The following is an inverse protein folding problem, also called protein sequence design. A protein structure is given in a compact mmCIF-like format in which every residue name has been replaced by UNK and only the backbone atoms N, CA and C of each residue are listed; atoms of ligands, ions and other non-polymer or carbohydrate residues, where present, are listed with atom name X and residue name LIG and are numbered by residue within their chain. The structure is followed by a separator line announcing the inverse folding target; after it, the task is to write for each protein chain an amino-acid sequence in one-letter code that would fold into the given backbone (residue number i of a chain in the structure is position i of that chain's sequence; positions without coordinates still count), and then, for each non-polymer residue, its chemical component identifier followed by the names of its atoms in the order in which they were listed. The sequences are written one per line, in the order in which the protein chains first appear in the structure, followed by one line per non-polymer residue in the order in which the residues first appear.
data_IF_381015904087
#
_entry.id   IF_381015904087
#
_cell.length_a   1.000
_cell.length_b   1.000
_cell.length_c   1.000
_cell.angle_alpha   90.00
_cell.angle_beta   90.00
_cell.angle_gamma   90.00
#
_symmetry.space_group_name_H-M   'P 1'
#
loop_
_entity.id
_entity.type
_entity.pdbx_description
1 polymer ?
#
# COMPACT_ATOMS: atom_id res chain seq x y z
N UNK A 1 22.37 -7.78 7.49
CA UNK A 1 21.83 -8.52 7.25
C UNK A 1 20.90 -9.12 8.55
N UNK A 2 19.66 -8.51 8.29
CA UNK A 2 18.98 -9.13 9.43
C UNK A 2 18.69 -10.75 9.80
N UNK A 3 18.91 -10.99 10.76
CA UNK A 3 18.96 -12.34 10.63
C UNK A 3 17.80 -13.47 10.92
N UNK A 4 17.30 -13.97 9.99
CA UNK A 4 16.22 -14.51 9.99
C UNK A 4 15.51 -15.41 10.40
N UNK A 5 14.26 -14.75 10.85
CA UNK A 5 13.25 -15.40 11.50
C UNK A 5 13.14 -16.47 11.39
N UNK A 6 13.21 -17.71 12.31
CA UNK A 6 12.92 -19.55 11.88
C UNK A 6 11.63 -19.29 12.06
N UNK A 7 10.70 -18.32 12.19
CA UNK A 7 9.42 -18.54 12.80
C UNK A 7 8.14 -17.76 11.22
N UNK A 8 9.15 -17.68 10.33
CA UNK A 8 8.22 -16.82 9.14
C UNK A 8 8.04 -17.52 8.12
N UNK A 9 7.16 -17.88 7.34
CA UNK A 9 7.37 -18.42 5.94
C UNK A 9 8.09 -17.52 4.86
N UNK A 10 8.62 -18.36 4.02
CA UNK A 10 9.05 -17.75 2.74
C UNK A 10 9.00 -16.02 2.31
N UNK A 11 6.93 -16.43 2.02
CA UNK A 11 6.60 -15.36 1.56
C UNK A 11 6.58 -13.93 2.19
N UNK A 12 6.58 -13.97 3.47
CA UNK A 12 6.49 -13.04 4.76
C UNK A 12 7.47 -12.50 5.12
N UNK A 13 8.60 -13.54 4.62
CA UNK A 13 10.15 -12.92 4.87
C UNK A 13 10.59 -11.94 3.88
N UNK A 14 9.85 -12.48 2.85
CA UNK A 14 10.14 -11.62 1.35
C UNK A 14 9.59 -9.87 0.96
N UNK A 15 8.58 -10.09 2.10
CA UNK A 15 7.66 -9.05 1.77
C UNK A 15 8.60 -7.76 3.32
N UNK A 16 9.00 -8.77 4.32
CA UNK A 16 9.63 -7.85 5.20
C UNK A 16 11.29 -7.12 4.21
N UNK A 17 11.73 -7.92 3.34
CA UNK A 17 12.98 -8.03 2.90
C UNK A 17 12.68 -6.43 1.73
N UNK A 18 11.69 -6.63 1.13
CA UNK A 18 10.91 -5.55 0.06
C UNK A 18 10.68 -4.14 1.25
N UNK A 19 10.33 -4.85 2.29
CA UNK A 19 10.21 -2.91 2.85
C UNK A 19 11.22 -2.81 3.58
N UNK A 20 12.32 -3.37 3.97
CA UNK A 20 13.58 -3.06 4.55
C UNK A 20 14.58 -2.46 3.16
N UNK A 21 14.02 -2.38 1.96
CA UNK A 21 14.62 -2.30 0.81
C UNK A 21 14.48 -0.81 0.33
N UNK A 22 13.13 -0.74 0.64
CA UNK A 22 12.57 0.73 1.03
C UNK A 22 12.91 1.64 1.88
N UNK A 23 12.52 1.45 3.19
CA UNK A 23 12.69 2.16 4.44
C UNK A 23 14.28 1.49 5.25
N UNK A 24 14.17 0.11 5.30
CA UNK A 24 15.31 -0.41 6.00
C UNK A 24 16.23 0.71 6.53
N UNK A 25 17.07 0.86 7.59
CA UNK A 25 18.06 1.57 8.29
C UNK A 25 18.54 0.42 8.58
N UNK A 26 19.86 0.25 7.42
CA UNK A 26 20.84 -0.66 7.84
C UNK A 26 22.25 -0.36 8.09
N UNK A 27 23.27 -0.65 8.64
CA UNK A 27 24.55 -0.33 8.85
C UNK A 27 25.23 0.38 7.24
N UNK A 28 24.78 -0.33 6.53
CA UNK A 28 25.11 -0.30 4.74
C UNK A 28 24.46 0.89 4.15
N UNK A 29 23.63 1.18 4.88
CA UNK A 29 22.89 2.64 4.41
C UNK A 29 22.26 2.44 2.49
N UNK A 30 22.17 1.14 2.54
CA UNK A 30 21.55 0.94 1.38
C UNK A 30 20.16 1.00 1.08
N UNK A 31 19.03 1.20 1.19
CA UNK A 31 17.64 1.20 1.06
C UNK A 31 17.42 2.61 0.11
N UNK A 32 16.45 2.50 -0.50
CA UNK A 32 15.61 3.21 -1.04
C UNK A 32 16.18 5.16 -0.57
N UNK A 33 15.12 4.64 0.77
CA UNK A 33 15.17 5.96 1.90
C UNK A 33 16.77 6.53 2.55
N UNK A 34 17.70 5.52 2.28
CA UNK A 34 19.06 5.95 3.00
C UNK A 34 20.12 6.37 1.65
N UNK A 35 19.92 6.15 0.82
CA UNK A 35 20.25 6.63 -0.68
C UNK A 35 19.45 8.43 -0.83
N UNK A 36 18.13 8.30 -1.01
CA UNK A 36 17.96 10.01 -0.95
C UNK A 36 18.31 10.50 0.24
N UNK A 37 18.18 10.04 1.18
CA UNK A 37 19.03 10.93 2.31
C UNK A 37 20.57 11.27 2.44
N UNK A 38 21.16 10.65 2.18
CA UNK A 38 22.28 10.66 1.28
C UNK A 38 22.60 12.01 0.39
N UNK A 39 21.67 11.51 -0.39
CA UNK A 39 21.64 13.31 -1.83
C UNK A 39 21.46 13.94 -1.30
N UNK A 40 20.07 14.25 -0.20
CA UNK A 40 19.36 15.70 0.32
C UNK A 40 20.67 16.03 1.33
N UNK A 41 21.45 15.43 1.80
CA UNK A 41 22.64 15.76 2.77
C UNK A 41 23.59 16.28 1.87
N UNK A 42 24.21 15.59 0.63
CA UNK A 42 25.26 16.02 -0.34
C UNK A 42 24.84 17.45 -0.70
N UNK A 43 23.74 17.85 -1.45
CA UNK A 43 23.08 18.73 -1.85
C UNK A 43 22.94 20.02 -0.80
N UNK A 44 23.13 20.04 0.32
CA UNK A 44 23.02 20.93 1.57
C UNK A 44 24.73 21.65 1.57
N UNK A 45 25.56 20.55 1.06
CA UNK A 45 26.97 20.95 1.47
C UNK A 45 27.55 21.72 0.47
N UNK A 46 27.12 21.51 -1.04
CA UNK A 46 27.91 21.85 -2.39
C UNK A 46 27.56 23.24 -2.50
N UNK A 47 26.85 24.28 -1.54
CA UNK A 47 26.84 25.39 -2.10
C UNK A 47 27.75 26.29 -1.59
N UNK A 48 28.66 26.60 -2.77
CA UNK A 48 29.58 27.47 -3.39
C UNK A 48 30.68 27.21 -3.95
N UNK A 49 31.31 26.27 -4.08
CA UNK A 49 32.51 25.58 -4.87
C UNK A 49 32.47 25.62 -6.56
N UNK A 50 32.75 26.66 -7.47
CA UNK A 50 32.44 26.79 -9.23
C UNK A 50 33.55 26.29 -9.70
N UNK A 51 33.90 24.72 -9.58
CA UNK A 51 34.33 23.74 -9.86
C UNK A 51 34.64 22.11 -9.51
N UNK A 52 32.87 21.92 -10.33
CA UNK A 52 33.17 20.85 -10.35
C UNK A 52 33.89 19.72 -11.47
N UNK A 53 34.72 18.89 -10.67
CA UNK A 53 35.85 18.20 -11.42
C UNK A 53 35.02 17.35 -12.40
N UNK A 54 35.92 16.84 -13.74
CA UNK A 54 35.47 15.58 -14.41
C UNK A 54 34.68 14.64 -13.53
N UNK A 55 36.10 14.34 -12.72
CA UNK A 55 36.14 12.92 -11.52
C UNK A 55 34.54 13.05 -10.76
N UNK A 56 34.20 14.60 -10.25
CA UNK A 56 32.80 14.65 -9.59
C UNK A 56 31.67 13.93 -10.34
N UNK A 57 31.91 14.83 -11.40
CA UNK A 57 30.39 14.71 -12.48
C UNK A 57 30.41 13.33 -12.79
N UNK A 58 31.63 12.31 -12.85
CA UNK A 58 31.48 11.13 -13.21
C UNK A 58 30.49 10.27 -12.17
N UNK A 59 31.75 10.64 -10.76
CA UNK A 59 30.87 9.81 -9.58
C UNK A 59 29.40 10.14 -9.15
N UNK A 60 29.17 11.58 -9.94
CA UNK A 60 27.51 11.80 -8.99
C UNK A 60 26.90 10.98 -10.61
N UNK A 61 26.96 11.12 -11.85
CA UNK A 61 26.10 9.95 -12.54
C UNK A 61 26.02 8.51 -12.14
N UNK A 62 27.26 7.94 -11.60
CA UNK A 62 27.55 6.55 -10.85
C UNK A 62 26.44 6.31 -10.18
N UNK A 63 26.33 7.52 -9.00
CA UNK A 63 25.39 7.17 -8.13
C UNK A 63 23.65 7.31 -8.04
N UNK A 64 23.98 8.40 -9.15
CA UNK A 64 22.53 8.36 -10.04
C UNK A 64 21.75 7.14 -10.65
N UNK A 65 22.50 6.41 -11.44
CA UNK A 65 22.57 5.49 -12.14
C UNK A 65 22.46 4.13 -10.83
N UNK A 66 22.69 4.25 -10.13
CA UNK A 66 22.69 3.04 -8.87
C UNK A 66 21.79 3.45 -8.03
N UNK A 67 21.12 4.57 -8.00
CA UNK A 67 19.86 5.29 -7.21
C UNK A 67 18.90 4.16 -8.34
N UNK A 68 18.37 4.77 -9.49
CA UNK A 68 17.66 4.72 -10.47
C UNK A 68 17.39 2.83 -10.22
N UNK A 69 18.94 2.22 -10.78
CA UNK A 69 18.74 0.41 -11.00
C UNK A 69 17.74 0.02 -9.17
N UNK A 70 18.61 0.31 -8.43
CA UNK A 70 17.90 -0.03 -6.99
C UNK A 70 16.36 0.24 -6.95
N UNK A 71 16.23 1.46 -7.34
CA UNK A 71 14.67 2.10 -7.45
C UNK A 71 14.14 0.96 -8.30
N UNK A 72 14.62 0.60 -9.72
CA UNK A 72 13.47 -0.71 -10.52
C UNK A 72 13.55 -1.52 -10.11
N UNK A 73 14.84 -2.33 -9.29
CA UNK A 73 14.50 -3.45 -8.90
C UNK A 73 13.79 -3.78 -8.01
N UNK A 74 13.70 -2.76 -7.28
CA UNK A 74 12.48 -2.52 -5.76
C UNK A 74 11.11 -2.28 -6.58
N UNK A 75 10.66 -2.06 -7.63
CA UNK A 75 9.35 -2.30 -9.01
C UNK A 75 9.17 -3.63 -9.48
N UNK A 76 10.46 -4.11 -9.82
CA UNK A 76 10.38 -5.50 -9.93
C UNK A 76 9.94 -6.56 -9.26
N UNK A 77 10.91 -6.55 -8.69
CA UNK A 77 10.09 -7.25 -7.48
C UNK A 77 8.75 -7.06 -6.86
N UNK A 78 8.09 -5.58 -6.44
CA UNK A 78 6.73 -5.84 -6.40
C UNK A 78 5.68 -5.92 -7.67
N UNK A 79 6.44 -6.18 -8.83
CA UNK A 79 5.54 -6.75 -10.27
C UNK A 79 5.64 -8.26 -10.14
N UNK A 80 6.78 -8.79 -9.68
CA UNK A 80 6.29 -10.30 -10.00
C UNK A 80 5.72 -10.65 -8.66
N UNK A 81 5.77 -10.02 -7.43
CA UNK A 81 4.83 -10.24 -6.26
C UNK A 81 3.63 -10.08 -6.50
N UNK A 82 3.05 -9.31 -7.34
CA UNK A 82 1.25 -8.65 -7.65
C UNK A 82 0.38 -8.93 -9.10
N UNK A 83 1.76 -9.37 -10.02
CA UNK A 83 1.19 -9.73 -11.24
C UNK A 83 1.14 -11.22 -11.73
N UNK A 84 0.08 -11.86 -11.89
CA UNK A 84 -0.59 -12.87 -12.47
C UNK A 84 -0.73 -13.03 -14.05
N UNK A 85 -0.93 -14.28 -14.12
CA UNK A 85 -1.45 -14.68 -15.47
C UNK A 85 -2.57 -14.68 -16.12
N UNK A 86 -3.61 -14.00 -15.53
CA UNK A 86 -5.07 -13.60 -15.66
C UNK A 86 -5.22 -12.53 -14.22
N UNK A 87 -6.42 -12.29 -14.35
CA UNK A 87 -6.84 -11.18 -13.41
C UNK A 87 -6.87 -11.77 -11.78
N UNK A 88 -7.82 -12.61 -12.53
CA UNK A 88 -8.11 -13.48 -10.88
C UNK A 88 -6.24 -13.60 -9.94
N UNK A 89 -5.34 -14.42 -10.91
CA UNK A 89 -4.03 -14.25 -10.06
C UNK A 89 -3.65 -13.14 -9.88
N UNK A 90 -3.63 -11.92 -10.51
CA UNK A 90 -2.97 -10.65 -10.06
C UNK A 90 -3.90 -10.31 -9.03
N UNK A 91 -4.96 -10.13 -9.19
CA UNK A 91 -5.53 -9.88 -7.49
C UNK A 91 -5.50 -10.83 -6.27
N UNK A 92 -5.49 -11.84 -6.86
CA UNK A 92 -5.19 -12.55 -5.15
C UNK A 92 -3.55 -12.38 -5.07
N UNK A 93 -2.84 -12.37 -5.77
CA UNK A 93 -1.02 -11.72 -5.26
C UNK A 93 -1.33 -10.61 -4.82
N UNK A 94 -1.75 -9.72 -5.15
CA UNK A 94 -2.21 -8.26 -4.53
C UNK A 94 -2.74 -8.33 -3.45
N UNK A 95 -3.83 -8.54 -3.23
CA UNK A 95 -4.67 -9.41 -1.96
C UNK A 95 -3.69 -9.89 -1.07
N UNK A 96 -2.89 -11.19 -1.16
CA UNK A 96 -1.46 -11.40 -0.26
C UNK A 96 -0.70 -10.42 0.02
N UNK A 97 0.03 -10.03 -0.76
CA UNK A 97 0.60 -8.98 -0.23
C UNK A 97 0.54 -7.68 0.68
N UNK A 98 -0.62 -7.44 0.20
CA UNK A 98 -1.56 -5.69 0.89
C UNK A 98 -1.67 -6.30 2.50
N UNK A 99 -2.54 -7.77 2.45
CA UNK A 99 -2.93 -8.38 3.97
C UNK A 99 -1.55 -9.02 4.82
N UNK A 100 -0.98 -9.47 3.64
CA UNK A 100 0.62 -9.49 4.56
C UNK A 100 1.08 -8.42 5.16
N UNK A 101 1.30 -7.34 4.64
CA UNK A 101 1.63 -6.21 5.45
C UNK A 101 0.97 -5.64 6.18
N UNK A 102 -0.28 -5.69 6.17
CA UNK A 102 -1.18 -5.79 7.40
C UNK A 102 -1.11 -6.32 8.39
N UNK A 103 -1.39 -7.15 8.14
CA UNK A 103 -1.06 -8.30 9.28
C UNK A 103 -0.08 -8.55 9.71
N UNK A 104 1.37 -8.51 9.26
CA UNK A 104 2.23 -8.22 10.25
C UNK A 104 2.87 -7.36 10.84
N UNK A 105 2.09 -6.10 10.78
CA UNK A 105 2.03 -4.71 11.05
C UNK A 105 1.34 -4.93 12.57
N UNK A 106 1.78 -4.33 13.68
CA UNK A 106 1.43 -3.73 15.08
C UNK A 106 0.05 -2.97 15.02
N UNK A 107 -0.92 -3.57 15.34
CA UNK A 107 -2.15 -2.73 15.56
C UNK A 107 -2.18 -2.02 16.78
N UNK A 108 -1.21 -2.38 17.66
CA UNK A 108 -1.24 -1.64 19.44
C UNK A 108 0.05 -1.29 19.87
N UNK A 109 0.36 -0.52 20.67
CA UNK A 109 1.67 -0.35 21.24
C UNK A 109 2.68 0.73 20.53
N UNK A 110 3.79 0.78 20.95
CA UNK A 110 4.38 2.09 20.92
C UNK A 110 5.09 1.68 19.49
N UNK A 111 4.88 0.65 18.91
CA UNK A 111 5.81 0.43 17.68
C UNK A 111 5.11 0.70 16.53
N UNK A 112 3.57 1.14 16.69
CA UNK A 112 2.49 1.42 15.45
C UNK A 112 3.08 2.51 14.36
N UNK A 113 3.21 3.70 14.82
CA UNK A 113 3.87 4.32 14.25
C UNK A 113 4.78 4.22 13.65
N UNK A 114 5.74 3.96 14.09
CA UNK A 114 7.14 3.69 13.32
C UNK A 114 7.24 2.64 12.52
N UNK A 115 6.55 1.74 12.54
CA UNK A 115 5.95 0.31 11.53
C UNK A 115 5.41 0.94 10.23
N UNK A 116 4.00 1.60 10.64
CA UNK A 116 3.02 2.31 9.68
C UNK A 116 3.48 3.27 8.97
N UNK A 117 4.44 4.24 9.08
CA UNK A 117 5.03 4.93 8.20
C UNK A 117 5.88 4.16 7.18
N UNK A 118 6.88 2.80 7.49
CA UNK A 118 7.16 1.98 6.82
C UNK A 118 6.34 1.28 5.96
N UNK A 119 5.56 0.98 6.53
CA UNK A 119 4.46 0.31 5.43
C UNK A 119 3.57 1.04 4.36
N UNK A 120 3.59 2.43 5.09
CA UNK A 120 2.92 3.38 3.84
C UNK A 120 3.03 3.12 2.23
N UNK A 121 4.20 3.17 2.20
CA UNK A 121 4.43 3.79 0.29
C UNK A 121 4.35 2.46 -0.63
N UNK A 122 4.89 1.41 0.14
CA UNK A 122 4.57 -0.65 -0.46
C UNK A 122 3.44 -0.47 -0.58
N UNK A 123 2.42 -0.12 0.36
CA UNK A 123 0.54 -0.80 0.28
C UNK A 123 0.25 -0.08 -0.42
N UNK A 124 0.43 1.88 -0.48
CA UNK A 124 0.38 2.59 -1.58
C UNK A 124 0.52 2.41 -3.11
N UNK A 125 1.59 2.13 -3.37
CA UNK A 125 2.08 1.79 -4.45
C UNK A 125 1.49 0.68 -5.06
N UNK A 126 1.20 -0.57 -3.81
CA UNK A 126 0.30 -2.07 -5.36
C UNK A 126 -1.11 -1.33 -5.15
N UNK A 127 -2.06 -0.20 -4.34
CA UNK A 127 -2.97 -0.12 -4.37
C UNK A 127 -3.07 0.84 -6.08
N UNK A 128 -2.14 2.01 -5.63
CA UNK A 128 -2.11 2.56 -7.31
C UNK A 128 -2.14 1.84 -8.68
N UNK A 129 -1.55 0.70 -8.36
CA UNK A 129 -1.45 0.10 -10.03
C UNK A 129 -2.46 -0.78 -10.05
N UNK A 130 -3.25 -1.27 -8.93
CA UNK A 130 -4.67 -1.91 -9.15
C UNK A 130 -5.74 -1.19 -9.60
N UNK A 131 -5.48 -0.07 -9.22
CA UNK A 131 -6.88 1.16 -9.20
C UNK A 131 -6.38 1.42 -10.38
N UNK A 132 -5.04 1.64 -11.30
CA UNK A 132 -4.83 1.72 -12.53
C UNK A 132 -5.49 0.82 -13.20
N UNK A 133 -5.26 -0.37 -13.40
CA UNK A 133 -6.24 -1.44 -14.39
C UNK A 133 -7.64 -0.97 -14.03
N UNK A 134 -7.43 -1.33 -12.89
CA UNK A 134 -9.63 -0.81 -12.87
C UNK A 134 -10.22 0.36 -13.21
N UNK A 135 -9.78 0.91 -13.62
CA UNK A 135 -9.88 2.57 -14.50
C UNK A 135 -9.62 2.39 -16.15
N UNK A 136 -9.02 1.64 -16.52
CA UNK A 136 -8.76 1.40 -17.77
C UNK A 136 -9.95 0.04 -18.01
N UNK A 137 -10.13 -1.19 -17.68
CA UNK A 137 -11.33 -1.42 -17.52
C UNK A 137 -12.62 -1.00 -17.18
N UNK A 138 -12.92 -0.39 -16.47
CA UNK A 138 -14.07 0.79 -17.20
C UNK A 138 -14.35 1.72 -17.71
N UNK A 139 -13.21 2.09 -18.55
CA UNK A 139 -13.00 2.46 -20.11
C UNK A 139 -12.94 4.10 -19.29
N UNK A 140 -12.25 4.45 -18.20
CA UNK A 140 -12.90 5.36 -17.32
C UNK A 140 -11.93 6.48 -17.05
N UNK A 141 -10.31 5.90 -17.73
CA UNK A 141 -9.53 7.29 -18.16
C UNK A 141 -9.88 7.37 -19.98
N UNK A 142 -10.88 8.27 -19.89
CA UNK A 142 -11.32 8.83 -20.72
C UNK A 142 -10.34 9.74 -21.75
N UNK A 143 -10.45 9.37 -22.65
CA UNK A 143 -9.45 10.22 -24.06
C UNK A 143 -9.42 11.82 -24.24
N UNK A 144 -10.43 12.47 -23.11
CA UNK A 144 -10.83 13.95 -23.28
C UNK A 144 -9.94 14.80 -22.34
N UNK A 145 -9.43 13.83 -21.14
CA UNK A 145 -8.67 14.23 -19.84
C UNK A 145 -7.16 14.17 -20.17
N UNK A 146 -6.56 14.27 -21.27
CA UNK A 146 -4.75 14.49 -21.20
C UNK A 146 -4.32 15.27 -22.48
N UNK A 147 -4.01 16.53 -22.46
CA UNK A 147 -2.78 17.07 -22.70
C UNK A 147 -1.40 16.15 -23.20
N UNK A 148 -1.74 14.68 -22.85
CA UNK A 148 -0.74 13.69 -23.02
C UNK A 148 -0.94 12.44 -22.51
N UNK A 149 -1.56 11.85 -23.06
CA UNK A 149 -2.22 10.09 -22.43
C UNK A 149 -1.06 9.28 -22.88
N UNK A 150 0.28 9.22 -22.23
CA UNK A 150 0.89 7.85 -22.36
C UNK A 150 0.68 6.62 -22.42
N UNK A 151 -0.25 6.49 -20.92
CA UNK A 151 -1.70 5.06 -21.20
C UNK A 151 -1.73 4.95 -22.47
N UNK A 152 -2.98 5.81 -23.14
CA UNK A 152 -3.25 5.73 -24.29
C UNK A 152 -2.76 5.39 -25.42
N UNK A 153 -1.71 5.88 -25.75
CA UNK A 153 -0.36 6.16 -26.59
C UNK A 153 -0.02 4.17 -26.50
N UNK A 154 0.57 4.01 -25.32
CA UNK A 154 1.17 2.54 -24.82
C UNK A 154 -0.10 1.31 -25.19
N UNK A 155 -1.79 2.01 -25.26
CA UNK A 155 -2.71 0.87 -25.13
C UNK A 155 -2.89 0.74 -26.97
N UNK A 156 -2.46 1.71 -27.40
CA UNK A 156 -2.79 2.14 -29.25
C UNK A 156 -2.00 1.31 -29.71
N UNK A 157 -0.38 1.13 -28.95
CA UNK A 157 0.37 0.35 -29.87
C UNK A 157 0.07 -1.38 -30.04
N UNK A 158 -1.06 -1.55 -29.45
CA UNK A 158 -1.91 -2.93 -29.47
C UNK A 158 -2.84 -2.96 -29.93
N UNK A 159 -3.83 -2.53 -31.33
CA UNK A 159 -5.15 -2.14 -31.31
C UNK A 159 -6.19 -3.02 -31.52
N UNK A 160 -5.32 -4.52 -31.76
CA UNK A 160 -6.18 -5.45 -31.71
C UNK A 160 -6.56 -6.03 -30.67
N UNK A 161 -6.32 -5.65 -29.58
CA UNK A 161 -6.46 -6.34 -28.26
C UNK A 161 -6.77 -5.42 -27.35
N UNK A 162 -7.36 -5.73 -26.54
CA UNK A 162 -8.73 -5.05 -25.61
C UNK A 162 -7.04 -5.48 -24.16
N UNK A 163 -7.44 -4.50 -23.41
CA UNK A 163 -6.46 -4.57 -21.90
C UNK A 163 -6.01 -5.35 -21.08
N UNK A 164 -7.77 -6.31 -21.11
CA UNK A 164 -7.73 -7.78 -19.96
C UNK A 164 -7.12 -8.74 -21.32
N UNK A 165 -6.80 -8.71 -22.78
CA UNK A 165 -6.68 -9.97 -23.30
C UNK A 165 -5.38 -9.63 -23.87
N UNK A 166 -4.31 -8.60 -22.97
CA UNK A 166 -3.22 -8.25 -23.59
C UNK A 166 -2.21 -9.61 -23.71
N UNK A 167 -1.38 -9.99 -24.52
CA UNK A 167 -0.78 -11.06 -24.57
C UNK A 167 0.91 -11.19 -23.80
N UNK A 168 1.74 -11.82 -23.97
CA UNK A 168 2.95 -11.27 -22.97
C UNK A 168 4.14 -10.27 -22.89
N UNK A 169 3.79 -10.14 -24.64
CA UNK A 169 4.33 -8.94 -25.06
C UNK A 169 3.89 -7.61 -24.76
N UNK A 170 3.01 -7.30 -25.02
CA UNK A 170 1.76 -6.42 -25.07
C UNK A 170 1.60 -6.25 -23.27
N UNK A 171 1.88 -6.76 -22.41
CA UNK A 171 1.92 -6.69 -20.67
C UNK A 171 2.84 -6.34 -20.47
N UNK A 172 4.49 -6.78 -21.27
CA UNK A 172 5.67 -6.78 -20.89
C UNK A 172 5.75 -5.26 -20.78
N UNK A 173 5.51 -4.78 -22.22
CA UNK A 173 5.34 -3.23 -22.83
C UNK A 173 4.36 -2.12 -21.86
N UNK A 174 3.27 -2.69 -21.38
CA UNK A 174 2.60 -1.76 -20.51
C UNK A 174 3.18 -2.02 -18.97
N UNK A 175 3.59 -3.10 -18.36
CA UNK A 175 4.51 -3.15 -17.69
C UNK A 175 5.39 -1.98 -17.11
N UNK A 176 6.06 -2.14 -18.53
CA UNK A 176 7.34 -1.47 -18.38
C UNK A 176 7.60 0.18 -18.30
N UNK A 177 6.92 0.24 -19.36
CA UNK A 177 6.30 2.31 -19.83
C UNK A 177 5.02 2.55 -18.93
N UNK A 178 4.04 1.97 -18.05
CA UNK A 178 3.54 2.48 -17.19
C UNK A 178 3.05 1.94 -16.25
N UNK A 179 3.29 0.74 -15.39
CA UNK A 179 3.07 0.28 -14.03
C UNK A 179 4.61 0.45 -13.50
N UNK A 180 5.80 0.42 -13.97
CA UNK A 180 6.72 0.48 -13.01
C UNK A 180 6.81 1.64 -12.79
N UNK A 181 6.88 2.85 -13.97
CA UNK A 181 7.36 4.30 -13.45
C UNK A 181 5.76 5.40 -12.56
N UNK A 182 4.44 4.67 -12.40
CA UNK A 182 3.63 4.40 -11.62
C UNK A 182 3.96 4.39 -10.26
N UNK A 183 4.89 3.15 -10.15
CA UNK A 183 5.54 2.68 -8.85
C UNK A 183 6.29 3.53 -8.26
N UNK A 184 7.55 3.42 -9.31
CA UNK A 184 8.58 4.44 -8.91
C UNK A 184 7.63 6.22 -8.73
N UNK A 185 6.55 6.31 -9.31
CA UNK A 185 6.27 7.51 -8.30
C UNK A 185 5.55 7.45 -6.81
N UNK A 186 4.98 6.40 -7.12
CA UNK A 186 4.24 5.87 -5.41
C UNK A 186 5.04 6.23 -4.75
N UNK A 187 6.12 5.33 -4.71
CA UNK A 187 7.19 5.23 -3.91
C UNK A 187 8.03 6.66 -3.36
N UNK A 188 8.44 7.00 -4.36
CA UNK A 188 8.78 8.54 -4.37
C UNK A 188 7.81 9.78 -3.45
N UNK A 189 6.77 9.52 -4.23
CA UNK A 189 5.76 10.70 -3.40
C UNK A 189 6.00 11.81 -2.21
N UNK A 190 6.61 10.41 -1.33
CA UNK A 190 6.91 11.73 0.51
C UNK A 190 8.09 11.64 0.72
N UNK A 191 8.93 11.41 -0.48
CA UNK A 191 10.62 11.26 0.14
C UNK A 191 11.32 12.66 0.16
N UNK A 192 10.76 13.67 -0.32
CA UNK A 192 10.78 14.96 -0.39
C UNK A 192 10.81 15.34 1.76
N UNK A 193 9.77 14.63 2.65
CA UNK A 193 9.85 14.92 3.57
C UNK A 193 11.21 14.27 4.40
N UNK A 194 11.88 13.73 3.90
CA UNK A 194 13.09 13.55 4.55
C UNK A 194 14.39 14.48 4.11
N UNK A 195 14.04 15.62 3.31
CA UNK A 195 15.28 16.67 3.48
C UNK A 195 15.47 17.28 4.27
N UNK A 196 15.90 18.13 4.93
CA UNK A 196 16.85 18.90 6.12
C UNK A 196 15.92 19.67 6.46
N UNK A 197 15.44 20.74 5.49
CA UNK A 197 14.66 21.47 5.84
C UNK A 197 12.89 20.80 6.44
N UNK A 198 12.97 19.67 5.39
CA UNK A 198 11.37 19.74 6.26
C UNK A 198 11.51 18.38 7.86
N UNK A 199 12.43 18.09 8.00
CA UNK A 199 12.94 17.28 9.00
C UNK A 199 13.16 18.45 10.35
N UNK A 200 13.73 19.62 9.85
CA UNK A 200 13.64 20.56 10.93
C UNK A 200 11.61 20.91 11.49
N UNK A 201 11.31 21.26 10.66
CA UNK A 201 9.60 21.13 10.92
C UNK A 201 9.04 19.89 11.56
N UNK A 202 9.44 18.75 11.28
CA UNK A 202 9.10 17.58 12.21
C UNK A 202 9.67 17.12 13.08
N UNK A 203 11.12 17.39 13.51
CA UNK A 203 11.69 16.98 14.81
C UNK A 203 11.86 18.72 15.31
N UNK A 204 11.96 19.44 14.57
CA UNK A 204 11.46 20.82 16.04
C UNK A 204 13.19 21.20 15.67
N UNK A 205 13.92 22.60 15.80
CA UNK A 205 15.36 23.30 16.08
C UNK A 205 16.24 22.17 16.72
N UNK A 206 15.64 21.43 17.78
CA UNK A 206 16.86 20.75 18.82
C UNK A 206 16.43 19.68 18.40
N UNK A 207 15.69 18.67 17.39
CA UNK A 207 15.65 17.39 16.99
C UNK A 207 14.88 16.27 18.12
N UNK A 208 14.15 17.26 19.32
CA UNK A 208 13.23 16.70 20.63
C UNK A 208 12.11 16.13 20.26
N UNK A 209 11.02 17.08 19.06
CA UNK A 209 9.75 16.47 18.66
C UNK A 209 9.65 15.46 17.95
N UNK A 210 8.35 15.26 18.55
CA UNK A 210 7.83 13.34 18.05
C UNK A 210 7.32 14.24 16.63
N UNK A 211 8.10 13.25 15.36
CA UNK A 211 7.87 13.30 14.18
C UNK A 211 6.62 13.02 13.65
N UNK A 212 5.62 12.51 14.61
CA UNK A 212 4.42 11.86 13.88
C UNK A 212 2.81 12.82 14.84
N UNK A 213 3.67 13.81 15.51
CA UNK A 213 2.53 14.69 16.10
C UNK A 213 2.16 15.70 15.09
N UNK A 214 0.98 16.08 15.09
CA UNK A 214 -0.39 16.94 14.66
C UNK A 214 0.37 18.27 14.96
N UNK A 215 0.55 18.54 13.03
CA UNK A 215 1.49 19.62 12.55
C UNK A 215 0.10 20.73 12.66
N UNK A 216 0.28 22.10 13.12
CA UNK A 216 -0.71 23.70 12.96
C UNK A 216 -0.56 23.34 11.59
N UNK A 217 -1.96 24.00 11.02
CA UNK A 217 -1.93 24.14 9.83
C UNK A 217 -0.83 24.95 8.95
N UNK A 218 -0.30 26.12 9.08
CA UNK A 218 0.97 26.33 8.44
C UNK A 218 2.20 25.80 8.56
N UNK A 219 2.70 25.26 9.72
CA UNK A 219 3.64 24.02 9.71
C UNK A 219 3.26 22.95 8.82
N UNK A 220 2.10 22.44 8.37
CA UNK A 220 1.61 21.04 7.80
C UNK A 220 1.54 22.11 6.53
N UNK A 221 0.99 23.10 5.64
CA UNK A 221 1.12 23.58 4.49
C UNK A 221 2.53 23.42 4.13
N UNK A 222 3.48 24.55 4.95
CA UNK A 222 4.93 24.33 4.90
C UNK A 222 5.61 23.04 4.36
N UNK A 223 5.00 22.21 5.16
CA UNK A 223 5.60 20.85 5.02
C UNK A 223 5.68 20.09 3.68
N UNK A 224 3.88 20.34 3.31
CA UNK A 224 3.48 19.63 2.21
C UNK A 224 3.98 20.22 0.84
N UNK A 225 4.36 21.63 0.93
CA UNK A 225 5.42 22.16 -0.01
C UNK A 225 6.63 22.46 -0.48
N UNK A 226 7.56 21.93 0.68
CA UNK A 226 8.62 21.06 1.09
C UNK A 226 8.69 19.90 0.78
N UNK A 227 8.01 18.92 0.74
CA UNK A 227 7.84 17.65 0.33
C UNK A 227 7.61 17.78 -1.28
N UNK A 228 6.78 18.12 -1.93
CA UNK A 228 6.40 18.78 -3.24
C UNK A 228 7.62 18.80 -4.09
N UNK A 229 8.69 20.13 -3.30
CA UNK A 229 9.63 20.55 -4.31
C UNK A 229 10.70 19.52 -3.77
N UNK A 230 11.18 19.32 -2.98
CA UNK A 230 12.35 18.07 -2.75
C UNK A 230 12.23 16.73 -3.34
N UNK A 231 10.79 16.15 -3.66
CA UNK A 231 10.53 14.88 -4.20
C UNK A 231 10.96 15.31 -5.64
N UNK A 232 10.21 16.11 -6.37
CA UNK A 232 10.26 16.57 -8.16
C UNK A 232 12.04 16.72 -8.36
N UNK A 233 12.23 18.05 -7.21
CA UNK A 233 14.23 17.68 -7.40
C UNK A 233 14.85 16.19 -7.34
N UNK A 234 14.35 15.92 -6.10
CA UNK A 234 15.18 14.79 -6.00
C UNK A 234 14.55 13.51 -7.51
N UNK A 235 13.38 13.24 -8.16
CA UNK A 235 13.05 12.81 -9.63
C UNK A 235 14.10 13.26 -10.17
N UNK A 236 14.37 14.68 -10.59
CA UNK A 236 15.01 15.03 -11.89
C UNK A 236 16.22 15.29 -11.63
N UNK A 237 16.96 15.36 -10.62
CA UNK A 237 17.89 15.56 -10.09
C UNK A 237 19.07 14.43 -9.26
N UNK A 238 18.28 13.85 -8.67
CA UNK A 238 18.56 12.29 -7.74
C UNK A 238 18.66 10.72 -8.42
N UNK A 239 17.98 11.13 -9.27
CA UNK A 239 18.03 9.94 -10.70
C UNK A 239 18.54 9.92 -11.65
N UNK A 240 19.47 9.06 -12.28
CA UNK A 240 19.86 8.81 -13.46
C UNK A 240 18.88 8.16 -14.45
N UNK A 241 19.29 8.52 -16.05
CA UNK A 241 18.73 7.68 -16.85
C UNK A 241 19.39 5.91 -16.68
N UNK A 242 18.67 5.39 -17.57
CA UNK A 242 19.32 3.58 -17.64
C UNK A 242 20.09 3.58 -18.55
N UNK A 243 21.24 2.85 -18.41
CA UNK A 243 22.18 3.40 -19.91
C UNK A 243 21.92 1.79 -21.11
N UNK A 244 21.63 3.04 -21.89
CA UNK A 244 21.33 1.31 -23.23
C UNK A 244 22.25 0.28 -23.25
N UNK A 245 22.18 -1.12 -23.24
CA UNK A 245 23.29 -1.98 -23.67
C UNK A 245 22.54 -2.96 -24.51
N UNK A 246 23.66 -2.85 -26.04
CA UNK A 246 23.39 -3.28 -27.22
C UNK A 246 23.83 -3.10 -28.15
N UNK A 247 23.31 -3.36 -29.48
CA UNK A 247 24.62 -3.44 -30.38
C UNK A 247 23.85 -2.21 -31.53
N UNK A 248 22.86 -1.90 -31.22
CA UNK A 248 22.00 -1.63 -32.65
C UNK A 248 21.63 0.10 -32.43
N UNK A 249 21.68 1.00 -33.13
CA UNK A 249 21.68 2.25 -32.89
C UNK A 249 20.24 2.86 -32.90
N UNK A 250 19.17 1.90 -33.66
CA UNK A 250 17.91 1.97 -33.86
C UNK A 250 17.16 1.46 -32.26
N UNK A 251 17.85 0.31 -31.88
CA UNK A 251 17.52 -0.26 -30.13
C UNK A 251 17.70 1.38 -29.31
N UNK A 252 18.93 2.04 -29.38
CA UNK A 252 19.38 2.67 -28.71
C UNK A 252 18.86 4.00 -29.03
N UNK A 253 18.15 4.03 -30.15
CA UNK A 253 17.11 5.63 -30.09
C UNK A 253 15.75 4.68 -29.54
N UNK A 254 15.46 4.16 -29.49
CA UNK A 254 14.02 3.95 -29.13
C UNK A 254 14.10 3.96 -27.67
N UNK A 255 14.72 3.37 -26.73
CA UNK A 255 15.32 2.94 -25.60
C UNK A 255 15.46 4.68 -24.95
N UNK A 256 16.51 5.71 -25.60
CA UNK A 256 16.47 6.81 -25.35
C UNK A 256 14.38 7.55 -25.26
N UNK A 257 14.15 7.07 -26.10
CA UNK A 257 12.76 7.84 -26.64
C UNK A 257 11.86 7.20 -25.05
N UNK A 258 11.88 6.29 -24.80
CA UNK A 258 11.17 5.22 -23.84
C UNK A 258 11.36 5.73 -22.78
N UNK A 259 12.79 5.83 -22.19
CA UNK A 259 13.57 6.83 -21.08
C UNK A 259 13.20 7.80 -20.65
N UNK A 260 12.89 8.60 -21.87
CA UNK A 260 12.28 10.08 -21.76
C UNK A 260 10.68 9.55 -21.52
N UNK A 261 9.61 9.22 -21.49
CA UNK A 261 8.62 9.07 -21.75
C UNK A 261 8.20 8.71 -20.54
N UNK A 262 9.08 7.64 -20.14
CA UNK A 262 8.66 7.17 -18.48
C UNK A 262 8.98 8.43 -17.11
N UNK A 263 10.04 9.21 -17.83
CA UNK A 263 10.40 10.26 -16.56
C UNK A 263 9.33 11.17 -17.14
N UNK A 264 9.05 11.71 -18.29
CA UNK A 264 7.74 12.59 -18.16
C UNK A 264 6.66 12.07 -17.47
N UNK A 265 6.40 10.95 -17.71
CA UNK A 265 5.15 10.21 -17.34
C UNK A 265 4.98 10.65 -15.44
N UNK A 266 6.46 9.86 -15.09
CA UNK A 266 6.67 10.18 -13.73
C UNK A 266 6.62 11.39 -12.89
N UNK A 267 7.01 12.41 -14.05
CA UNK A 267 6.93 13.96 -13.32
C UNK A 267 5.26 14.11 -13.54
N UNK A 268 4.92 13.88 -14.41
CA UNK A 268 3.38 13.99 -15.14
C UNK A 268 2.28 13.96 -13.48
N UNK A 269 2.96 12.26 -13.11
CA UNK A 269 2.25 12.06 -11.79
C UNK A 269 2.79 12.46 -10.52
N UNK A 270 3.94 12.66 -10.34
CA UNK A 270 3.84 13.43 -9.06
C UNK A 270 3.53 15.07 -9.02
N UNK A 271 3.82 15.43 -9.98
CA UNK A 271 3.00 16.91 -9.94
C UNK A 271 1.65 17.28 -10.08
N UNK A 272 0.80 16.46 -10.70
CA UNK A 272 -0.57 16.58 -10.64
C UNK A 272 -1.09 15.89 -9.56
N UNK A 273 -0.84 14.72 -8.53
CA UNK A 273 -0.85 14.48 -7.61
C UNK A 273 -0.99 15.40 -6.45
N UNK A 274 -0.47 16.48 -5.92
CA UNK A 274 -0.64 17.49 -5.23
C UNK A 274 -1.91 17.94 -5.06
N UNK A 275 -1.84 18.52 -6.70
CA UNK A 275 -3.47 19.02 -6.66
C UNK A 275 -4.86 17.87 -8.15
N UNK A 276 -5.22 16.81 -7.47
CA UNK A 276 -5.34 16.01 -8.60
C UNK A 276 -6.81 16.36 -9.54
N UNK A 277 -7.30 17.33 -9.11
CA UNK A 277 -8.82 17.23 -9.41
C UNK A 277 -9.20 16.11 -10.12
N UNK A 278 -9.52 16.20 -11.53
CA UNK A 278 -10.22 14.67 -11.96
C UNK A 278 -8.78 13.33 -12.76
N UNK A 279 -7.91 14.37 -13.11
CA UNK A 279 -6.65 14.23 -13.50
C UNK A 279 -6.02 12.71 -13.29
N UNK A 280 -4.62 12.39 -13.61
CA UNK A 280 -4.40 11.16 -13.55
C UNK A 280 -3.47 11.31 -11.88
N UNK A 281 -3.12 12.51 -11.43
CA UNK A 281 -3.12 12.28 -9.95
C UNK A 281 -3.38 11.76 -9.16
N UNK A 282 -5.04 11.45 -9.25
CA UNK A 282 -5.81 10.88 -8.34
C UNK A 282 -5.03 9.22 -8.32
N UNK A 283 -4.56 8.60 -9.33
CA UNK A 283 -3.94 7.62 -9.34
C UNK A 283 -2.74 7.28 -8.33
N UNK A 284 -2.28 8.38 -7.56
CA UNK A 284 -1.43 8.40 -6.32
C UNK A 284 -2.13 9.03 -5.19
N UNK A 285 -3.41 9.64 -5.60
CA UNK A 285 -3.54 10.89 -4.41
C UNK A 285 -4.88 9.98 -3.36
N UNK A 286 -5.44 9.34 -4.34
CA UNK A 286 -6.69 8.18 -3.41
C UNK A 286 -6.01 7.19 -2.76
N UNK A 287 -5.39 6.62 -3.41
CA UNK A 287 -4.43 5.68 -2.62
C UNK A 287 -3.68 6.06 -1.09
N UNK A 288 -3.00 7.43 -1.41
CA UNK A 288 -2.49 8.11 -0.42
C UNK A 288 -3.42 8.52 0.85
N UNK A 289 -4.52 8.78 0.76
CA UNK A 289 -5.35 9.14 1.24
C UNK A 289 -5.88 8.06 2.15
N UNK A 290 -6.26 7.08 1.35
CA UNK A 290 -7.08 5.66 2.06
C UNK A 290 -6.13 5.14 2.57
N UNK A 291 -4.38 4.50 2.59
CA UNK A 291 -3.48 4.42 3.34
C UNK A 291 -3.14 5.07 4.42
N UNK A 292 -2.97 6.56 4.10
CA UNK A 292 -3.38 7.29 5.85
C UNK A 292 -3.78 7.04 6.37
N UNK A 293 -4.55 6.55 6.29
CA UNK A 293 -5.97 5.84 7.58
C UNK A 293 -5.72 4.54 7.91
N UNK A 294 -5.20 3.65 7.02
CA UNK A 294 -4.98 2.09 6.90
C UNK A 294 -3.83 2.08 8.13
N UNK A 295 -2.75 2.79 7.68
CA UNK A 295 -1.72 3.00 8.24
C UNK A 295 -0.71 4.42 9.10
N UNK A 296 -2.33 4.77 9.95
CA UNK A 296 -2.23 6.15 10.19
C UNK A 296 -0.71 5.80 11.63
N UNK A 297 0.00 7.04 11.45
CA UNK A 297 0.77 7.38 12.69
C UNK A 297 1.10 7.94 13.73
N UNK A 298 -0.36 8.92 13.60
CA UNK A 298 -1.13 9.29 14.51
C UNK A 298 -0.84 8.26 15.84
N UNK A 299 -0.78 9.34 17.45
CA UNK A 299 -1.13 8.28 18.68
C UNK A 299 -3.11 7.77 18.55
N UNK A 300 -3.42 8.44 17.70
CA UNK A 300 -5.02 8.17 17.72
C UNK A 300 -5.59 7.35 16.79
N UNK A 301 -4.50 6.36 16.65
CA UNK A 301 -4.93 5.23 15.54
C UNK A 301 -5.58 4.42 16.49
N UNK A 302 -6.71 3.66 15.30
CA UNK A 302 -7.35 2.80 16.61
C UNK A 302 -7.88 1.83 14.79
N UNK A 303 -7.62 0.59 15.00
CA UNK A 303 -7.55 -0.89 14.45
C UNK A 303 -9.38 -0.38 13.79
N UNK A 304 -10.29 -0.34 15.19
CA UNK A 304 -11.70 -0.94 14.94
C UNK A 304 -12.30 -0.02 14.01
N UNK A 305 -11.60 1.17 13.56
CA UNK A 305 -12.56 2.52 12.74
C UNK A 305 -12.00 2.22 11.12
N UNK A 306 -11.00 1.53 10.60
CA UNK A 306 -10.24 0.94 9.35
C UNK A 306 -11.70 0.97 8.26
N UNK A 307 -12.64 0.33 9.16
CA UNK A 307 -13.89 0.16 8.06
C UNK A 307 -14.75 1.71 7.67
N UNK A 308 -13.78 2.42 8.34
CA UNK A 308 -14.64 4.11 7.70
C UNK A 308 -13.44 4.83 7.33
N UNK A 309 -12.44 4.22 6.32
CA UNK A 309 -11.79 4.84 5.16
C UNK A 309 -12.85 5.39 4.45
N UNK A 310 -13.31 5.34 3.72
CA UNK A 310 -14.05 5.23 2.79
C UNK A 310 -15.31 6.34 2.53
N UNK A 311 -15.19 6.93 4.17
CA UNK A 311 -15.67 8.32 5.07
C UNK A 311 -14.94 9.31 4.73
N UNK A 312 -14.17 8.98 4.92
CA UNK A 312 -13.15 9.93 4.43
C UNK A 312 -12.84 10.19 3.35
N UNK A 313 -12.06 8.97 2.41
CA UNK A 313 -12.09 9.41 1.02
C UNK A 313 -13.05 9.80 0.62
N UNK A 314 -14.44 9.54 0.63
CA UNK A 314 -15.25 10.60 -0.04
C UNK A 314 -15.72 11.56 0.05
N UNK A 315 -15.41 12.26 1.76
CA UNK A 315 -15.22 13.76 1.97
C UNK A 315 -14.28 14.28 1.32
N UNK A 316 -13.62 13.74 0.93
CA UNK A 316 -12.07 14.06 -0.04
C UNK A 316 -12.60 14.89 -1.16
N UNK A 317 -13.48 13.62 -1.51
CA UNK A 317 -14.22 14.10 -3.52
C UNK A 317 -15.35 14.58 -3.15
N UNK A 318 -16.49 14.84 -2.56
CA UNK A 318 -16.98 15.87 -2.35
C UNK A 318 -16.29 16.79 -2.44
N UNK A 319 -15.24 17.44 -1.57
CA UNK A 319 -14.77 18.69 -1.48
C UNK A 319 -13.88 19.10 -2.54
N UNK A 320 -13.84 18.09 -3.45
CA UNK A 320 -13.05 18.46 -4.76
C UNK A 320 -11.64 17.93 -4.47
N UNK A 321 -11.32 17.65 -3.58
CA UNK A 321 -9.61 17.37 -3.71
C UNK A 321 -9.22 16.09 -4.19
N UNK A 322 -9.92 15.17 -4.35
CA UNK A 322 -9.75 14.02 -5.64
C UNK A 322 -10.95 13.92 -6.23
N UNK A 323 -10.83 13.11 -7.45
CA UNK A 323 -11.87 12.32 -8.37
C UNK A 323 -12.88 11.56 -7.67
N UNK A 324 -14.11 11.54 -7.15
CA UNK A 324 -15.13 10.57 -6.74
C UNK A 324 -15.16 9.03 -7.88
N UNK A 325 -14.54 9.35 -8.88
CA UNK A 325 -15.05 8.39 -10.46
C UNK A 325 -13.51 7.22 -9.18
N UNK A 326 -12.54 7.67 -9.19
CA UNK A 326 -11.60 7.58 -8.41
C UNK A 326 -11.05 6.76 -7.38
N UNK A 327 -12.61 7.27 -6.41
CA UNK A 327 -12.65 6.86 -5.01
C UNK A 327 -13.75 4.95 -5.27
N UNK A 328 -14.58 5.72 -5.81
CA UNK A 328 -15.67 4.75 -6.17
C UNK A 328 -15.01 3.19 -7.08
N UNK A 329 -13.97 3.18 -7.92
CA UNK A 329 -13.10 2.36 -8.36
C UNK A 329 -12.09 1.48 -7.21
N UNK A 330 -11.86 2.27 -6.39
CA UNK A 330 -11.21 1.90 -4.82
C UNK A 330 -11.74 0.81 -4.41
N UNK A 331 -13.15 1.63 -3.96
CA UNK A 331 -13.98 1.22 -3.50
C UNK A 331 -14.64 -0.13 -3.84
N UNK A 332 -14.72 -0.56 -5.04
CA UNK A 332 -15.00 -1.76 -5.40
C UNK A 332 -13.96 -2.88 -5.76
N UNK A 333 -12.53 -2.55 -5.43
CA UNK A 333 -11.68 -3.08 -5.35
C UNK A 333 -11.26 -3.56 -4.19
N UNK A 334 -11.19 -2.42 -3.25
CA UNK A 334 -11.19 -2.83 -1.69
C UNK A 334 -11.94 -3.58 -0.85
N UNK A 335 -13.33 -2.78 -0.84
CA UNK A 335 -14.68 -3.09 -0.25
C UNK A 335 -14.34 -2.47 0.84
N UNK A 336 -15.37 -2.27 2.07
CA UNK A 336 -15.54 -1.82 3.03
C UNK A 336 -14.74 -2.09 4.06
N UNK A 337 -13.83 -3.41 4.21
CA UNK A 337 -12.87 -3.93 5.09
C UNK A 337 -11.90 -4.18 4.31
N UNK A 338 -10.29 -3.54 4.87
CA UNK A 338 -9.36 -3.69 3.91
C UNK A 338 -8.88 -4.92 4.27
N UNK A 339 -8.04 -4.74 3.42
CA UNK A 339 -6.78 -6.56 3.12
C UNK A 339 -6.66 -6.72 4.77
N UNK A 340 -6.52 -7.99 5.39
CA UNK A 340 -6.12 -8.22 6.45
C UNK A 340 -6.59 -7.72 7.63
N UNK A 341 -7.66 -7.33 7.02
CA UNK A 341 -8.85 -6.80 8.50
C UNK A 341 -9.35 -8.23 9.32
N UNK A 342 -9.59 -8.00 10.72
CA UNK A 342 -9.94 -9.41 11.40
C UNK A 342 -11.45 -8.96 11.80
N UNK A 343 -12.47 -9.69 10.86
CA UNK A 343 -13.89 -10.05 10.99
C UNK A 343 -14.22 -10.88 12.46
N UNK A 344 -15.35 -10.34 12.87
CA UNK A 344 -15.76 -10.98 13.75
C UNK A 344 -17.61 -11.64 12.78
N UNK A 345 -17.85 -13.15 13.21
CA UNK A 345 -18.84 -13.22 12.44
C UNK A 345 -19.53 -14.49 13.15
N UNK A 346 -21.50 -14.52 13.30
CA UNK A 346 -22.12 -15.66 13.48
C UNK A 346 -21.83 -17.01 12.41
N UNK A 347 -21.49 -17.68 12.31
CA UNK A 347 -21.74 -18.93 11.05
C UNK A 347 -23.03 -18.94 11.21
N UNK A 348 -23.16 -19.83 9.43
CA UNK A 348 -24.63 -20.70 9.44
C UNK A 348 -24.20 -21.96 8.95
N UNK A 349 -25.51 -22.71 9.88
CA UNK A 349 -25.44 -24.10 9.01
C UNK A 349 -25.90 -24.22 7.31
N UNK A 350 -25.94 -25.09 7.44
CA UNK A 350 -26.25 -25.77 5.45
C UNK A 350 -28.01 -25.18 5.52
N UNK A 351 -28.66 -25.08 6.58
CA UNK A 351 -29.44 -24.55 6.64
C UNK A 351 -30.23 -22.87 6.63
N UNK A 352 -28.88 -22.40 7.19
CA UNK A 352 -28.86 -21.31 7.38
C UNK A 352 -29.36 -20.89 8.81
N UNK A 353 -29.49 -21.79 9.63
CA UNK A 353 -29.69 -21.82 10.97
C UNK A 353 -28.21 -21.09 12.00
N UNK A 354 -28.18 -19.91 12.44
CA UNK A 354 -27.13 -18.99 13.01
C UNK A 354 -26.59 -20.16 14.47
N UNK A 355 -25.51 -20.16 13.87
CA UNK A 355 -24.71 -21.35 15.33
C UNK A 355 -24.63 -19.92 17.09
N UNK A 356 -24.55 -20.85 17.68
CA UNK A 356 -24.49 -20.66 19.22
C UNK A 356 -23.42 -19.54 19.50
N UNK A 357 -22.56 -19.55 19.02
CA UNK A 357 -21.12 -18.83 19.47
C UNK A 357 -20.31 -17.75 17.97
N UNK A 358 -20.08 -16.96 18.20
CA UNK A 358 -19.20 -16.39 17.00
C UNK A 358 -17.76 -16.60 16.77
N UNK A 359 -17.76 -16.23 15.46
CA UNK A 359 -16.22 -16.84 14.55
C UNK A 359 -15.49 -16.25 14.39
N UNK A 360 -14.09 -15.88 14.19
CA UNK A 360 -13.48 -14.80 13.78
C UNK A 360 -12.79 -15.19 12.31
N UNK A 361 -12.46 -14.38 10.90
CA UNK A 361 -11.95 -15.03 10.20
C UNK A 361 -11.34 -13.21 9.52
N UNK A 362 -10.33 -13.19 8.67
CA UNK A 362 -9.60 -12.46 7.79
C UNK A 362 -10.13 -12.15 6.56
N UNK A 363 -9.83 -11.18 6.07
CA UNK A 363 -10.40 -10.08 4.73
C UNK A 363 -8.81 -11.03 4.24
N UNK A 364 -9.05 -11.10 2.83
CA UNK A 364 -7.84 -11.97 2.34
C UNK A 364 -7.82 -12.03 0.67
N UNK A 365 -9.56 -11.96 -0.07
CA UNK A 365 -9.52 -11.74 -1.36
C UNK A 365 -10.09 -10.24 -1.65
N UNK A 366 -9.85 -9.50 -2.45
CA UNK A 366 -10.19 -7.98 -3.54
C UNK A 366 -11.36 -8.47 -4.34
N UNK A 367 -12.38 -7.29 -4.99
CA UNK A 367 -13.21 -7.12 -5.14
C UNK A 367 -14.46 -7.93 -4.36
N UNK A 368 -15.01 -8.04 -3.58
CA UNK A 368 -16.30 -8.40 -2.93
C UNK A 368 -17.11 -7.65 -3.68
N UNK A 369 -18.25 -9.02 -3.92
CA UNK A 369 -19.41 -8.58 -5.12
C UNK A 369 -20.37 -7.42 -4.56
N UNK A 370 -20.16 -7.10 -3.35
CA UNK A 370 -21.11 -6.57 -2.22
C UNK A 370 -19.87 -6.23 -1.09
N UNK A 371 -19.48 -4.69 -1.69
CA UNK A 371 -18.48 -4.15 -0.71
C UNK A 371 -18.81 -4.35 0.86
N UNK A 372 -20.19 -4.37 1.19
CA UNK A 372 -19.94 -4.44 2.90
C UNK A 372 -19.94 -6.30 3.42
N UNK A 373 -19.90 -6.68 2.15
CA UNK A 373 -19.75 -8.31 2.34
C UNK A 373 -18.17 -8.88 2.03
N UNK A 374 -17.15 -8.96 2.66
CA UNK A 374 -16.09 -9.21 2.36
C UNK A 374 -16.04 -10.62 2.51
N UNK A 375 -14.99 -10.57 1.47
CA UNK A 375 -14.56 -12.17 1.33
C UNK A 375 -13.07 -12.55 2.38
N UNK A 376 -13.28 -13.74 2.92
CA UNK A 376 -12.59 -13.94 4.31
C UNK A 376 -11.73 -15.43 4.06
N UNK A 377 -11.20 -15.59 4.93
CA UNK A 377 -10.49 -16.91 5.53
C UNK A 377 -11.04 -17.13 6.41
N UNK A 378 -11.56 -18.46 7.11
CA UNK A 378 -12.00 -18.53 8.40
C UNK A 378 -10.66 -18.72 8.66
N UNK A 379 -10.33 -17.86 10.27
CA UNK A 379 -9.52 -18.24 11.22
C UNK A 379 -9.78 -19.35 12.23
N UNK A 380 -10.98 -19.30 13.26
CA UNK A 380 -11.25 -20.08 13.83
C UNK A 380 -12.79 -20.84 13.58
N UNK A 381 -12.63 -22.47 14.56
CA UNK A 381 -13.79 -23.12 13.98
C UNK A 381 -13.92 -23.82 15.33
N UNK A 382 -15.31 -23.84 16.00
CA UNK A 382 -16.12 -24.34 16.80
C UNK A 382 -14.79 -23.73 18.54
N UNK A 383 -15.08 -22.25 17.75
CA UNK A 383 -13.62 -21.50 19.15
C UNK A 383 -12.11 -21.78 19.22
N UNK A 384 -11.63 -22.66 18.31
CA UNK A 384 -10.20 -23.23 17.99
C UNK A 384 -9.79 -22.83 16.82
N UNK A 385 -8.61 -21.91 16.89
CA UNK A 385 -7.73 -21.48 16.09
C UNK A 385 -7.42 -22.56 14.94
N UNK A 386 -7.34 -22.19 13.60
CA UNK A 386 -7.84 -23.08 12.58
C UNK A 386 -6.19 -22.77 11.78
N UNK A 387 -4.99 -23.26 11.33
CA UNK A 387 -3.93 -22.88 10.00
C UNK A 387 -4.71 -23.41 8.91
N UNK A 388 -5.85 -24.07 8.56
CA UNK A 388 -6.07 -23.94 7.58
C UNK A 388 -7.68 -23.74 7.56
N UNK A 389 -8.73 -23.32 6.43
CA UNK A 389 -10.02 -22.84 6.58
C UNK A 389 -10.24 -22.59 5.26
N UNK A 390 -11.83 -22.80 4.59
CA UNK A 390 -12.13 -21.93 3.80
C UNK A 390 -12.45 -21.06 3.47
N UNK A 391 -12.39 -20.38 1.99
CA UNK A 391 -12.47 -18.94 2.16
C UNK A 391 -14.53 -18.69 2.12
N UNK A 392 -14.62 -17.54 2.85
CA UNK A 392 -16.43 -17.29 3.25
C UNK A 392 -16.48 -15.72 2.51
N UNK A 393 -17.42 -15.55 2.00
CA UNK A 393 -18.38 -14.51 2.01
C UNK A 393 -18.74 -14.31 3.68
N UNK A 394 -18.53 -12.87 4.14
CA UNK A 394 -19.45 -12.97 5.22
C UNK A 394 -20.47 -11.64 5.34
N UNK A 395 -21.77 -12.34 5.31
CA UNK A 395 -22.61 -11.49 5.17
C UNK A 395 -22.87 -9.91 6.11
N UNK A 396 -23.45 -9.44 5.48
CA UNK A 396 -23.42 -8.24 6.26
C UNK A 396 -24.55 -8.56 7.54
N UNK A 397 -25.54 -9.58 7.38
CA UNK A 397 -26.96 -9.79 8.34
C UNK A 397 -25.81 -10.66 9.85
N UNK A 398 -24.67 -11.67 9.44
CA UNK A 398 -23.49 -12.11 10.26
C UNK A 398 -23.19 -11.43 10.74
N UNK A 399 -21.85 -10.47 10.24
CA UNK A 399 -21.10 -9.72 10.52
C UNK A 399 -21.25 -8.67 11.77
N UNK A 400 -20.51 -8.77 13.12
CA UNK A 400 -21.03 -8.14 13.73
C UNK A 400 -20.02 -6.76 14.45
N UNK A 401 -19.50 -6.68 13.03
CA UNK A 401 -18.88 -4.88 12.91
C UNK A 401 -20.41 -4.52 13.10
N UNK A 402 -21.59 -4.67 11.94
CA UNK A 402 -22.87 -3.93 11.99
C UNK A 402 -23.71 -4.11 13.08
N UNK A 403 -24.25 -3.32 13.53
CA UNK A 403 -25.10 -2.86 14.65
C UNK A 403 -26.35 -3.99 15.12
N UNK A 404 -27.07 -4.55 14.29
CA UNK A 404 -28.22 -5.52 13.84
C UNK A 404 -27.06 -6.69 14.46
N UNK A 405 -26.22 -7.35 13.93
CA UNK A 405 -25.91 -8.32 14.30
C UNK A 405 -25.33 -8.05 16.19
N UNK A 406 -24.59 -7.11 16.34
CA UNK A 406 -24.14 -7.14 17.49
C UNK A 406 -25.53 -7.26 18.20
N UNK A 407 -26.50 -6.37 18.10
CA UNK A 407 -27.26 -6.42 19.15
C UNK A 407 -27.82 -7.69 19.26
N UNK A 408 -27.99 -8.54 18.53
CA UNK A 408 -28.45 -10.21 18.48
C UNK A 408 -27.63 -10.77 19.03
N UNK A 409 -25.83 -10.70 19.40
CA UNK A 409 -25.15 -11.50 19.84
C UNK A 409 -25.25 -10.97 21.42
N UNK A 410 -25.57 -9.84 22.06
CA UNK A 410 -25.74 -9.12 23.09
C UNK A 410 -26.88 -9.64 23.78
N UNK A 411 -27.52 -10.46 23.26
CA UNK A 411 -29.02 -11.08 24.18
C UNK A 411 -28.55 -12.91 24.68
N UNK A 412 -26.98 -12.77 24.06
CA UNK A 412 -26.88 -14.41 24.75
C UNK A 412 -26.28 -13.92 26.45
N UNK A 413 -26.56 -14.58 27.00
CA UNK A 413 -25.76 -14.98 28.07
C UNK A 413 -24.48 -14.78 28.61
N UNK A 414 -24.19 -13.64 29.43
CA UNK A 414 -22.82 -13.16 30.43
C UNK A 414 -21.68 -14.32 30.21
N UNK A 415 -22.92 -15.30 31.29
CA UNK A 415 -21.58 -16.54 31.11
C UNK A 415 -20.88 -17.54 30.00
N UNK A 416 -22.01 -17.21 28.83
CA UNK A 416 -21.61 -17.88 27.53
C UNK A 416 -20.64 -17.00 26.31
N UNK A 417 -20.82 -15.67 27.13
CA UNK A 417 -19.95 -14.48 26.55
C UNK A 417 -18.34 -14.65 26.72
N UNK A 418 -18.42 -14.90 28.10
CA UNK A 418 -17.17 -15.14 28.82
C UNK A 418 -16.42 -16.60 28.33
N UNK A 419 -17.23 -17.20 28.74
CA UNK A 419 -16.20 -18.83 27.76
C UNK A 419 -16.12 -18.59 26.40
N UNK A 420 -16.72 -17.92 25.61
CA UNK A 420 -16.44 -17.60 24.13
C UNK A 420 -15.09 -16.85 24.29
N UNK A 421 -15.13 -15.62 24.95
CA UNK A 421 -13.89 -15.13 25.34
C UNK A 421 -12.69 -15.31 25.58
N UNK A 422 -12.77 -16.64 27.13
CA UNK A 422 -11.79 -17.29 27.26
C UNK A 422 -11.01 -18.06 26.21
N UNK A 423 -11.87 -18.52 25.70
CA UNK A 423 -11.06 -19.56 24.39
C UNK A 423 -10.45 -18.86 23.52
N UNK A 424 -11.12 -17.50 22.99
CA UNK A 424 -10.70 -16.95 21.86
C UNK A 424 -9.87 -15.67 22.27
N UNK A 425 -9.22 -15.21 23.41
CA UNK A 425 -8.41 -14.66 23.60
C UNK A 425 -7.41 -14.96 24.91
N UNK A 426 -6.09 -15.01 24.41
CA UNK A 426 -5.04 -14.59 24.57
C UNK A 426 -4.51 -14.04 26.25
N UNK A 427 -4.83 -12.82 26.24
CA UNK A 427 -4.90 -12.43 27.55
C UNK A 427 -6.33 -12.06 27.96
N UNK A 428 -7.52 -13.27 28.48
CA UNK A 428 -8.44 -12.92 28.73
C UNK A 428 -8.63 -11.73 30.18
N UNK A 429 -7.97 -11.83 31.13
CA UNK A 429 -8.17 -11.34 32.63
C UNK A 429 -7.36 -9.76 32.17
N UNK A 430 -6.98 -9.36 31.38
CA UNK A 430 -7.20 -8.07 30.41
C UNK A 430 -8.17 -7.27 30.45
N UNK A 431 -8.45 -8.08 29.50
CA UNK A 431 -9.70 -7.44 28.22
C UNK A 431 -11.18 -8.09 29.31
N UNK A 432 -11.00 -9.28 30.01
CA UNK A 432 -12.59 -9.01 31.10
C UNK A 432 -13.18 -7.89 30.95
N UNK A 433 -12.54 -6.40 31.60
CA UNK A 433 -12.37 -5.09 31.87
C UNK A 433 -13.17 -4.40 30.76
N UNK A 434 -13.60 -4.74 29.43
CA UNK A 434 -13.20 -4.24 28.09
C UNK A 434 -14.73 -4.57 27.53
N UNK A 435 -15.61 -4.33 26.60
CA UNK A 435 -16.84 -4.23 26.05
C UNK A 435 -16.45 -5.76 25.94
N UNK A 436 -17.41 -7.05 25.96
CA UNK A 436 -18.26 -8.18 25.86
C UNK A 436 -17.88 -8.57 24.67
N UNK A 437 -18.29 -7.34 23.26
CA UNK A 437 -18.89 -7.49 21.84
C UNK A 437 -17.73 -7.53 21.26
N UNK A 438 -16.96 -7.36 21.07
CA UNK A 438 -15.49 -6.78 20.16
C UNK A 438 -16.22 -6.91 18.97
N UNK A 439 -16.10 -5.82 18.07
CA UNK A 439 -16.69 -5.39 17.06
C UNK A 439 -16.03 -6.30 15.55
N UNK A 440 -14.15 -6.45 15.91
CA UNK A 440 -13.53 -6.81 15.18
C UNK A 440 -11.96 -7.29 15.65
N UNK A 441 -11.35 -8.38 15.41
CA UNK A 441 -10.28 -8.99 15.90
C UNK A 441 -8.83 -8.64 15.58
N UNK A 442 -7.97 -8.39 16.07
CA UNK A 442 -6.75 -8.11 16.03
C UNK A 442 -6.00 -9.60 15.31
N UNK A 443 -6.04 -9.58 13.94
CA UNK A 443 -5.19 -11.22 13.76
C UNK A 443 -3.99 -10.93 13.31
N UNK A 444 -3.09 -9.44 13.91
CA UNK A 444 -1.67 -10.06 13.79
C UNK A 444 -1.02 -11.11 14.37
N UNK A 445 -1.49 -11.36 15.72
CA UNK A 445 -1.23 -12.47 16.48
C UNK A 445 -1.38 -13.67 16.31
N UNK A 446 -2.83 -13.70 15.76
CA UNK A 446 -2.63 -15.22 14.96
C UNK A 446 -1.55 -15.68 14.03
N UNK A 447 -1.52 -14.05 13.47
CA UNK A 447 -0.73 -13.92 11.86
C UNK A 447 0.98 -14.18 12.59
N UNK A 448 1.27 -13.96 13.65
CA UNK A 448 2.65 -14.23 14.06
C UNK A 448 3.05 -15.29 14.32
N UNK A 449 2.54 -16.52 14.49
CA UNK A 449 2.36 -18.23 14.37
C UNK A 449 2.68 -18.70 12.75
N UNK A 450 3.75 -19.12 12.70
CA UNK A 450 4.79 -19.39 11.49
C UNK A 450 3.40 -20.36 10.17
N UNK A 451 2.68 -21.17 11.28
CA UNK A 451 1.30 -22.36 10.60
C UNK A 451 0.37 -21.02 10.24
N UNK A 452 -0.02 -20.81 10.96
CA UNK A 452 -1.05 -19.28 10.53
C UNK A 452 -0.72 -18.41 9.44
N UNK A 453 0.80 -18.28 8.92
CA UNK A 453 0.55 -17.74 7.56
C UNK A 453 0.55 -18.39 6.35
N UNK A 454 0.00 -19.67 6.58
CA UNK A 454 -0.54 -20.31 5.47
C UNK A 454 -1.86 -19.89 4.89
N UNK A 455 -2.58 -18.79 5.42
CA UNK A 455 -3.63 -18.44 5.08
C UNK A 455 -4.27 -18.24 3.51
N UNK A 456 -2.88 -17.46 2.75
CA UNK A 456 -3.09 -17.25 1.00
C UNK A 456 -3.11 -18.82 0.51
N UNK A 457 -2.88 -19.76 1.03
CA UNK A 457 -2.87 -21.45 -0.07
C UNK A 457 -4.28 -21.51 -0.40
N UNK A 458 -4.31 -21.85 -2.01
CA UNK A 458 -5.48 -22.33 -2.37
C UNK A 458 -5.66 -23.60 -1.37
N UNK A 459 -7.17 -23.51 -1.05
CA UNK A 459 -7.49 -24.31 -0.09
C UNK A 459 -9.47 -24.21 -1.00
N UNK A 460 -8.94 -25.13 -2.34
CA UNK A 460 -9.99 -25.39 -2.87
C UNK A 460 -11.27 -25.86 -2.02
#
# INVERSE_FOLDING_TARGET
MAKSSFHQTHFTRQVQVLLAKIYGRSSLKDSMLDRAINYFDNQTFTGNDEQQSESQATLHNLEQVERTNHLLSICLEIIELTEGEDFEETNRKSAQLLGTIQLASPTEGKRVAANNEQCKSLYKAILSVRLLDRLILDKSLSSHEASDNNIARIINEFPDSAYADFDLVAKQRFIEQIKIPLLMAALLQDIGNYHSQAQAILLGADKKLDPHRALDVEQRKKLLQLNYKHTLNYMSEGLGVASYVGNSKEERTQFNIDEQAKRQFMQLLLKSSFKPKQGLGNLLKVPQIYTSIIFSTKESYNYKVLPKVFQVVNKNAELGACSQKVVDALYQITGLFPQGYGIIYMPEDEMGQQGDCYEYAIVNRLYPPVPEQPLCRIATRKLTFIGYGHNIEVKKKNNLYFPQMAKKVASLSKERLNEIFELLSSNYQERQALDLLPRCWHANEFFSVKENQKLWNKAD
#
